data_IF_094915602205
#
_entry.id   IF_094915602205
#
_cell.length_a   1.000
_cell.length_b   1.000
_cell.length_c   1.000
_cell.angle_alpha   90.00
_cell.angle_beta   90.00
_cell.angle_gamma   90.00
#
_symmetry.space_group_name_H-M   'P 1'
#
loop_
_entity.id
_entity.type
_entity.pdbx_description
1 polymer ?
#
# COMPACT_ATOMS: atom_id res chain seq x y z
N UNK A 1 0.99 19.82 -28.62
CA UNK A 1 1.58 19.48 -27.40
C UNK A 1 0.94 18.00 -26.61
N UNK A 2 1.90 17.37 -26.15
CA UNK A 2 1.62 16.79 -24.87
C UNK A 2 0.19 16.27 -23.92
N UNK A 3 -0.67 15.79 -24.80
CA UNK A 3 -2.07 15.45 -24.35
C UNK A 3 -2.37 13.95 -25.30
N UNK A 4 -1.17 13.05 -25.44
CA UNK A 4 -1.84 11.74 -25.26
C UNK A 4 -1.31 11.42 -23.74
N UNK A 5 -2.63 11.05 -23.25
CA UNK A 5 -3.04 10.83 -21.74
C UNK A 5 -2.05 9.58 -21.56
N UNK A 6 -2.36 10.30 -20.66
CA UNK A 6 -0.63 9.35 -19.45
C UNK A 6 -1.49 8.04 -19.16
N UNK A 7 -2.64 8.14 -19.01
CA UNK A 7 -3.39 7.19 -18.65
C UNK A 7 -3.12 5.76 -19.52
N UNK A 8 -3.56 6.16 -20.92
CA UNK A 8 -3.13 5.28 -21.91
C UNK A 8 -1.28 4.45 -21.96
N UNK A 9 -0.35 5.34 -21.85
CA UNK A 9 0.51 4.98 -21.71
C UNK A 9 1.04 4.20 -20.65
N UNK A 10 0.38 4.73 -19.07
CA UNK A 10 0.59 3.57 -18.07
C UNK A 10 -0.42 2.14 -18.25
N UNK A 11 -1.16 2.38 -19.10
CA UNK A 11 -1.86 1.10 -19.52
C UNK A 11 -1.51 0.13 -20.84
N UNK A 12 -0.04 0.70 -21.73
CA UNK A 12 0.69 0.05 -22.41
C UNK A 12 2.05 0.15 -22.16
N UNK A 13 2.97 0.74 -21.17
CA UNK A 13 3.86 0.20 -20.98
C UNK A 13 3.55 -1.24 -19.68
N UNK A 14 4.00 -2.14 -20.42
CA UNK A 14 4.33 -3.31 -19.43
C UNK A 14 4.85 -3.44 -17.92
N UNK A 15 6.20 -2.83 -18.19
CA UNK A 15 6.75 -2.30 -16.80
C UNK A 15 5.97 -1.37 -15.81
N UNK A 16 4.93 -0.28 -16.26
CA UNK A 16 4.20 0.39 -15.06
C UNK A 16 3.24 -0.15 -14.98
N UNK A 17 2.89 -1.45 -14.96
CA UNK A 17 1.82 -2.25 -14.20
C UNK A 17 2.02 -3.01 -13.45
N UNK A 18 3.17 -2.90 -12.63
CA UNK A 18 4.02 -3.24 -11.28
C UNK A 18 2.77 -3.67 -10.62
N UNK A 19 2.15 -4.80 -10.02
CA UNK A 19 1.27 -4.96 -9.43
C UNK A 19 0.82 -3.76 -8.01
N UNK A 20 -0.73 -3.04 -8.68
CA UNK A 20 -1.06 -2.41 -7.41
C UNK A 20 -1.46 -2.80 -5.98
N UNK A 21 -1.68 -4.29 -6.20
CA UNK A 21 -2.03 -5.03 -4.96
C UNK A 21 -0.63 -5.10 -4.04
N UNK A 22 -0.97 -4.32 -2.91
CA UNK A 22 0.02 -4.58 -1.96
C UNK A 22 0.26 -6.55 -1.73
N UNK A 23 1.40 -7.43 -2.12
CA UNK A 23 1.88 -9.31 -2.12
C UNK A 23 1.39 -9.91 -0.32
N UNK A 24 -0.23 -10.03 -0.82
CA UNK A 24 -0.41 -10.37 0.55
C UNK A 24 0.82 -11.53 1.42
N UNK A 25 0.95 -11.45 2.59
CA UNK A 25 2.20 -11.88 3.48
C UNK A 25 0.98 -12.31 4.45
N UNK A 26 1.45 -13.95 4.11
CA UNK A 26 0.73 -14.60 5.84
C UNK A 26 1.10 -14.12 6.89
N UNK A 27 0.56 -14.05 8.24
CA UNK A 27 0.23 -13.44 9.16
C UNK A 27 1.62 -14.30 9.83
N UNK A 28 1.99 -15.48 9.57
CA UNK A 28 3.11 -16.25 10.21
C UNK A 28 4.30 -15.45 9.82
N UNK A 29 4.69 -15.59 8.60
CA UNK A 29 5.49 -14.77 7.96
C UNK A 29 5.66 -13.35 8.35
N UNK A 30 4.99 -12.22 8.55
CA UNK A 30 4.71 -10.92 8.90
C UNK A 30 5.27 -11.12 10.63
N UNK A 31 4.58 -12.34 11.60
CA UNK A 31 5.12 -12.23 12.55
C UNK A 31 6.67 -12.53 12.96
N UNK A 32 7.14 -13.48 12.02
CA UNK A 32 8.41 -14.20 12.26
C UNK A 32 9.95 -12.47 11.67
N UNK A 33 9.21 -11.81 11.08
CA UNK A 33 10.15 -10.85 10.24
C UNK A 33 9.68 -9.67 11.30
N UNK A 34 8.98 -9.27 11.63
CA UNK A 34 8.56 -8.27 12.59
C UNK A 34 7.64 -7.09 11.94
N UNK A 35 7.31 -7.76 10.60
CA UNK A 35 6.21 -6.91 10.48
C UNK A 35 4.73 -6.32 10.69
N UNK A 36 4.48 -7.64 11.83
CA UNK A 36 3.00 -7.78 12.20
C UNK A 36 3.11 -6.44 13.19
N UNK A 37 4.38 -6.29 14.24
CA UNK A 37 4.33 -5.51 15.10
C UNK A 37 4.04 -4.03 14.82
N UNK A 38 5.16 -3.66 13.39
CA UNK A 38 5.11 -2.33 13.07
C UNK A 38 3.69 -2.17 12.59
N UNK A 39 2.88 -2.98 11.84
CA UNK A 39 1.38 -2.98 11.44
C UNK A 39 0.76 -2.67 12.29
N UNK A 40 0.72 -3.07 13.28
CA UNK A 40 0.31 -2.97 15.00
C UNK A 40 0.39 -1.75 15.37
N UNK A 41 1.39 -0.76 15.78
CA UNK A 41 1.69 -0.03 15.69
C UNK A 41 1.29 1.51 15.30
N UNK A 42 1.39 1.03 13.50
CA UNK A 42 0.75 2.06 12.82
C UNK A 42 -1.02 2.18 13.10
N UNK A 43 -1.18 1.00 13.20
CA UNK A 43 -3.40 1.17 13.15
C UNK A 43 -3.17 1.66 14.72
N UNK A 44 -2.43 1.69 15.65
CA UNK A 44 -2.82 2.25 17.13
C UNK A 44 -2.85 3.65 16.89
N UNK A 45 -2.14 4.35 16.02
CA UNK A 45 -1.71 5.91 15.91
C UNK A 45 -3.26 6.43 14.81
N UNK A 46 -2.92 5.36 13.87
CA UNK A 46 -4.30 5.76 12.94
C UNK A 46 -5.63 5.74 14.05
N UNK A 47 -5.81 4.77 14.39
CA UNK A 47 -6.80 4.94 15.53
C UNK A 47 -7.14 6.24 16.63
N UNK A 48 -5.63 6.14 17.08
CA UNK A 48 -5.79 7.61 18.22
C UNK A 48 -6.26 8.86 17.43
N UNK A 49 -5.65 9.38 16.23
CA UNK A 49 -5.89 9.90 15.33
C UNK A 49 -7.24 10.27 14.96
N UNK A 50 -8.28 9.44 14.55
CA UNK A 50 -9.39 8.86 14.16
C UNK A 50 -10.18 9.54 15.52
N UNK A 51 -10.03 9.02 16.71
CA UNK A 51 -11.07 9.28 17.71
C UNK A 51 -10.66 10.90 18.54
N UNK A 52 -9.62 11.52 18.05
CA UNK A 52 -9.41 13.07 18.50
C UNK A 52 -9.72 14.07 17.66
N UNK A 53 -10.31 13.64 16.26
CA UNK A 53 -11.02 13.96 15.45
C UNK A 53 -12.53 13.82 15.32
N UNK A 54 -12.95 13.01 16.25
CA UNK A 54 -14.63 12.89 16.42
C UNK A 54 -15.00 13.75 17.75
#
# INVERSE_FOLDING_TARGET
MANRAIWSMKRRHEWLGKSLKKRRVKRATRVRCGLQDAMDRRAAEQQARENRAS
#
